data_IF_103378673136
#
_entry.id   IF_103378673136
#
_cell.length_a   1.000
_cell.length_b   1.000
_cell.length_c   1.000
_cell.angle_alpha   90.00
_cell.angle_beta   90.00
_cell.angle_gamma   90.00
#
_symmetry.space_group_name_H-M   'P 1'
#
loop_
_entity.id
_entity.type
_entity.pdbx_description
1 polymer ?
#
# COMPACT_ATOMS: atom_id res chain seq x y z
N UNK A 1 -13.10 -6.11 -10.06
CA UNK A 1 -13.74 -4.83 -9.47
C UNK A 1 -12.79 -3.70 -9.09
N UNK A 2 -11.91 -3.83 -8.06
CA UNK A 2 -11.45 -3.03 -7.77
C UNK A 2 -10.01 -2.89 -8.38
N UNK A 3 -9.30 -3.71 -8.85
CA UNK A 3 -8.36 -3.36 -10.01
C UNK A 3 -8.33 -3.01 -11.13
N UNK A 4 -9.73 -2.35 -11.56
CA UNK A 4 -10.26 -2.00 -12.75
C UNK A 4 -10.41 -0.61 -12.55
N UNK A 5 -10.71 -0.19 -10.80
CA UNK A 5 -11.09 1.15 -10.34
C UNK A 5 -9.92 1.50 -10.82
N UNK A 6 -8.99 0.81 -9.84
CA UNK A 6 -7.40 1.28 -9.49
C UNK A 6 -6.72 1.74 -10.95
N UNK A 7 -7.00 1.04 -12.15
CA UNK A 7 -6.03 1.42 -13.57
C UNK A 7 -6.64 1.97 -14.60
N UNK A 8 -8.30 2.30 -14.04
CA UNK A 8 -8.94 2.85 -15.14
C UNK A 8 -8.50 4.37 -15.15
N UNK A 9 -8.47 4.86 -16.53
CA UNK A 9 -8.24 6.59 -16.32
C UNK A 9 -6.68 7.12 -15.60
N UNK A 10 -6.20 6.21 -15.09
CA UNK A 10 -4.77 6.86 -14.08
C UNK A 10 -3.75 7.08 -15.62
N UNK A 11 -2.59 7.53 -14.92
CA UNK A 11 -1.27 7.97 -15.76
C UNK A 11 -0.39 6.99 -15.49
N UNK A 12 -0.35 6.26 -14.57
CA UNK A 12 1.07 5.19 -13.80
C UNK A 12 1.72 5.82 -13.49
N UNK A 13 2.80 5.85 -12.94
CA UNK A 13 3.81 6.05 -12.06
C UNK A 13 3.89 6.68 -10.45
N UNK A 14 4.51 7.59 -10.28
CA UNK A 14 4.97 7.93 -8.96
C UNK A 14 4.14 8.39 -8.41
N UNK A 15 3.17 8.48 -6.74
CA UNK A 15 2.09 9.45 -6.44
C UNK A 15 2.87 10.35 -6.32
N UNK A 16 1.77 11.75 -6.07
CA UNK A 16 1.97 13.06 -5.93
C UNK A 16 2.80 13.25 -4.58
N UNK A 17 4.02 13.62 -4.84
CA UNK A 17 4.95 14.36 -3.95
C UNK A 17 3.89 14.88 -2.37
N UNK A 18 3.42 15.67 -2.74
CA UNK A 18 2.56 15.60 -1.22
C UNK A 18 1.32 14.94 -0.78
N UNK A 19 0.90 13.92 -1.35
CA UNK A 19 -0.06 13.05 -1.13
C UNK A 19 0.22 12.13 0.30
N UNK A 20 -0.52 11.97 1.22
CA UNK A 20 -0.20 10.69 2.09
C UNK A 20 -0.12 9.41 1.73
N UNK A 21 -0.50 9.33 0.49
CA UNK A 21 0.31 7.90 -0.49
C UNK A 21 1.49 7.70 -0.44
N UNK A 22 2.06 9.24 -1.11
CA UNK A 22 3.27 9.16 -1.13
C UNK A 22 4.42 9.01 -0.41
N UNK A 23 4.05 9.86 0.91
CA UNK A 23 4.59 9.92 2.07
C UNK A 23 3.92 8.32 3.07
N UNK A 24 3.14 7.73 2.98
CA UNK A 24 3.24 6.56 3.39
C UNK A 24 4.09 5.28 2.66
N UNK A 25 4.13 5.33 0.98
CA UNK A 25 5.12 4.72 0.25
C UNK A 25 7.18 4.92 0.76
N UNK A 26 7.42 5.78 0.61
CA UNK A 26 8.59 6.41 2.07
C UNK A 26 8.68 5.91 3.32
N UNK A 27 7.82 5.82 3.63
CA UNK A 27 7.56 5.66 4.91
C UNK A 27 7.90 4.12 5.35
N UNK A 28 7.21 3.25 4.34
CA UNK A 28 6.84 1.64 5.02
C UNK A 28 8.25 0.87 3.46
N UNK A 29 8.55 1.34 2.39
CA UNK A 29 9.66 0.93 1.33
C UNK A 29 10.62 1.41 1.30
N UNK A 30 10.87 2.72 1.92
CA UNK A 30 12.09 3.25 1.84
C UNK A 30 13.74 2.75 2.60
N UNK A 31 14.24 1.70 1.96
CA UNK A 31 14.76 0.98 3.03
C UNK A 31 14.81 -0.67 2.11
N UNK A 32 15.45 -1.84 3.13
CA UNK A 32 15.82 -2.79 2.67
C UNK A 32 15.04 -3.89 3.50
N UNK A 33 13.98 -4.66 2.82
CA UNK A 33 13.44 -5.94 3.67
C UNK A 33 14.18 -6.84 3.92
N UNK A 34 14.69 -7.34 4.92
CA UNK A 34 15.05 -8.51 5.67
C UNK A 34 14.78 -9.62 6.38
N UNK A 35 15.21 -10.74 6.38
CA UNK A 35 14.72 -11.61 7.22
C UNK A 35 14.47 -11.70 8.12
N UNK A 36 15.08 -10.69 8.81
CA UNK A 36 14.78 -10.22 10.32
C UNK A 36 13.91 -8.84 10.88
N UNK A 37 13.57 -8.20 9.21
CA UNK A 37 12.62 -7.25 9.34
C UNK A 37 12.94 -6.12 8.34
N UNK A 38 12.17 -4.95 8.03
CA UNK A 38 12.56 -3.77 7.89
C UNK A 38 13.60 -3.06 7.98
N UNK A 39 14.64 -2.38 7.35
CA UNK A 39 16.36 -1.47 8.00
C UNK A 39 15.69 -0.76 6.52
N UNK A 40 15.35 0.37 7.56
CA UNK A 40 14.92 1.89 7.00
C UNK A 40 16.14 2.74 6.83
N UNK A 41 16.31 3.25 5.57
CA UNK A 41 17.72 4.17 5.07
C UNK A 41 17.32 5.46 6.00
N UNK A 42 18.84 5.63 6.15
CA UNK A 42 18.66 7.15 7.06
C UNK A 42 17.73 8.07 6.17
N UNK A 43 16.83 8.56 7.13
CA UNK A 43 15.78 9.54 6.75
C UNK A 43 16.65 10.94 6.66
N UNK A 44 17.89 11.43 6.31
CA UNK A 44 18.13 12.77 5.37
C UNK A 44 17.46 13.20 4.79
N UNK A 45 15.95 13.63 4.54
CA UNK A 45 15.22 13.72 3.48
C UNK A 45 15.53 14.80 3.17
N UNK A 46 16.23 14.81 1.61
CA UNK A 46 16.65 16.36 0.80
C UNK A 46 15.89 16.67 0.30
N UNK A 47 14.36 16.19 0.05
CA UNK A 47 13.50 17.36 -0.71
C UNK A 47 13.18 18.70 -0.49
N UNK A 48 13.27 19.53 -1.18
CA UNK A 48 12.52 21.08 -0.81
C UNK A 48 11.03 21.46 -0.31
N UNK A 49 11.12 21.85 0.85
CA UNK A 49 12.28 22.36 1.95
C UNK A 49 12.98 21.45 2.29
N UNK A 50 14.49 21.38 2.29
CA UNK A 50 15.21 20.44 3.21
C UNK A 50 14.96 19.87 4.51
N UNK A 51 14.80 18.34 4.87
CA UNK A 51 13.86 18.16 5.80
C UNK A 51 12.84 17.05 5.07
N UNK A 52 12.12 17.68 4.49
CA UNK A 52 11.18 16.95 3.74
C UNK A 52 11.11 16.00 2.94
N UNK A 53 10.34 14.83 2.49
CA UNK A 53 10.18 13.63 1.32
C UNK A 53 9.97 14.52 -0.16
N UNK A 54 11.36 14.31 -0.64
CA UNK A 54 11.60 14.70 -2.42
C UNK A 54 11.00 13.60 -3.23
N UNK A 55 11.49 14.21 -4.24
CA UNK A 55 10.89 13.14 -5.50
C UNK A 55 11.88 11.64 -5.95
N UNK A 56 12.54 11.81 -5.43
CA UNK A 56 14.13 10.73 -5.22
C UNK A 56 13.40 9.81 -4.07
N UNK A 57 13.00 10.30 -3.34
CA UNK A 57 13.03 9.65 -1.93
C UNK A 57 11.80 8.60 -2.23
N UNK A 58 10.86 9.07 -2.62
CA UNK A 58 9.21 8.24 -3.39
C UNK A 58 9.89 7.51 -4.18
N UNK A 59 10.81 7.88 -5.46
CA UNK A 59 11.00 6.62 -6.64
C UNK A 59 12.11 5.58 -5.79
N UNK A 60 12.75 5.62 -4.66
CA UNK A 60 13.19 4.54 -3.77
C UNK A 60 12.27 3.85 -3.40
N UNK A 61 11.07 4.63 -2.64
CA UNK A 61 10.13 3.90 -2.16
C UNK A 61 9.39 3.19 -2.87
N UNK A 62 9.01 3.43 -4.15
CA UNK A 62 7.96 3.17 -4.85
C UNK A 62 8.73 1.92 -5.61
N UNK A 63 10.58 2.02 -5.71
CA UNK A 63 11.21 0.45 -6.27
C UNK A 63 10.85 -0.35 -5.19
N UNK A 64 11.39 -0.30 -3.80
CA UNK A 64 10.53 -1.16 -2.96
C UNK A 64 9.22 -1.80 -2.48
N UNK A 65 8.84 -0.97 -2.99
CA UNK A 65 6.33 -1.27 -2.73
C UNK A 65 6.46 -2.66 -4.27
N UNK A 66 7.23 -2.41 -5.15
CA UNK A 66 7.15 -2.87 -6.64
C UNK A 66 7.77 -3.99 -6.06
N UNK A 67 9.40 -4.21 -5.66
CA UNK A 67 9.86 -5.31 -5.23
C UNK A 67 9.16 -5.76 -4.41
N UNK A 68 8.11 -5.41 -3.00
CA UNK A 68 7.14 -6.02 -2.16
C UNK A 68 6.19 -6.99 -3.12
N UNK A 69 5.60 -5.98 -3.52
CA UNK A 69 4.20 -6.44 -4.56
C UNK A 69 4.85 -7.70 -5.57
N UNK A 70 5.83 -7.69 -6.39
CA UNK A 70 6.66 -8.99 -6.79
C UNK A 70 6.86 -10.36 -5.92
N UNK A 71 7.60 -9.79 -4.83
CA UNK A 71 8.04 -11.13 -3.89
C UNK A 71 7.50 -10.81 -2.43
N UNK A 72 6.68 -10.76 -2.00
CA UNK A 72 6.43 -9.75 -0.75
C UNK A 72 6.76 -10.71 0.56
N UNK A 73 8.06 -10.44 1.22
CA UNK A 73 8.42 -10.74 2.27
C UNK A 73 7.34 -11.43 3.17
N UNK A 74 6.39 -10.00 4.11
CA UNK A 74 5.93 -10.12 5.25
C UNK A 74 4.06 -9.97 4.26
N UNK A 75 3.28 -11.21 4.95
CA UNK A 75 1.96 -11.44 4.19
C UNK A 75 1.38 -11.60 5.14
N UNK A 76 0.20 -11.16 5.80
CA UNK A 76 -0.75 -11.07 6.30
C UNK A 76 -2.32 -11.79 5.75
N UNK A 77 -1.98 -12.74 6.68
CA UNK A 77 -3.97 -13.93 6.44
C UNK A 77 -4.89 -13.04 5.88
N UNK A 78 -5.87 -13.37 5.34
CA UNK A 78 -7.07 -13.19 4.98
C UNK A 78 -7.90 -14.09 3.97
N UNK A 79 -8.79 -13.18 3.60
CA UNK A 79 -9.89 -14.01 2.36
C UNK A 79 -11.00 -14.43 2.56
N UNK A 80 -11.55 -14.44 3.78
CA UNK A 80 -12.36 -14.97 4.53
C UNK A 80 -13.27 -13.48 4.60
N UNK A 81 -14.97 -13.53 4.28
CA UNK A 81 -15.75 -12.36 4.43
C UNK A 81 -15.68 -11.86 5.87
N UNK A 82 -16.28 -10.51 5.62
CA UNK A 82 -16.80 -9.61 6.91
C UNK A 82 -17.59 -10.38 7.77
N UNK A 83 -17.02 -10.31 9.15
CA UNK A 83 -17.44 -11.25 10.28
C UNK A 83 -17.40 -12.72 9.96
N UNK A 84 -16.53 -13.01 9.50
CA UNK A 84 -15.72 -14.72 9.33
C UNK A 84 -15.09 -14.97 10.47
N UNK A 85 -14.90 -16.22 10.88
CA UNK A 85 -13.88 -16.63 11.20
C UNK A 85 -12.40 -16.54 11.19
N UNK A 86 -11.60 -15.80 12.16
CA UNK A 86 -10.42 -15.90 11.63
C UNK A 86 -9.37 -17.16 11.11
N UNK A 87 -9.90 -18.60 11.84
CA UNK A 87 -9.10 -19.21 11.57
C UNK A 87 -9.17 -19.88 9.94
N UNK A 88 -10.53 -19.42 9.20
CA UNK A 88 -10.41 -19.34 7.84
C UNK A 88 -9.66 -18.68 6.99
N UNK A 89 -8.76 -18.09 7.65
CA UNK A 89 -7.92 -17.21 6.58
C UNK A 89 -6.69 -18.03 6.45
N UNK A 90 -6.39 -17.08 5.17
CA UNK A 90 -5.13 -17.83 4.53
C UNK A 90 -4.18 -16.99 4.15
N UNK A 91 -3.03 -17.39 3.73
CA UNK A 91 -1.44 -16.43 3.36
C UNK A 91 -2.06 -16.33 2.17
N UNK A 92 -2.51 -17.10 1.48
CA UNK A 92 -2.30 -17.00 -0.11
C UNK A 92 -3.82 -17.82 -0.47
N UNK A 93 -4.41 -17.31 -1.12
CA UNK A 93 -5.94 -17.81 -2.30
C UNK A 93 -5.60 -18.73 -3.82
N UNK A 94 -4.47 -18.80 -3.75
CA UNK A 94 -3.86 -19.26 -5.01
C UNK A 94 -4.10 -18.43 -6.32
N UNK A 95 -5.14 -17.10 -6.93
CA UNK A 95 -5.76 -16.20 -7.21
C UNK A 95 -4.49 -15.66 -7.94
N UNK A 96 -3.05 -15.69 -7.63
CA UNK A 96 -2.29 -14.46 -7.82
C UNK A 96 -2.26 -13.12 -8.02
N UNK A 97 -3.09 -12.60 -7.20
CA UNK A 97 -3.13 -11.08 -6.40
C UNK A 97 -2.15 -11.13 -5.47
N UNK A 98 -1.99 -9.59 -5.36
CA UNK A 98 -0.94 -9.61 -4.40
C UNK A 98 -1.70 -8.08 -4.00
N UNK A 99 -2.33 -7.59 -2.93
CA UNK A 99 -2.78 -6.62 -2.07
C UNK A 99 -1.74 -5.68 -1.23
N UNK A 100 -1.92 -4.26 -1.25
CA UNK A 100 -1.52 -3.34 0.08
C UNK A 100 -3.29 -2.84 1.01
N UNK A 101 -3.35 -3.11 1.70
CA UNK A 101 -4.39 -2.48 2.15
C UNK A 101 -3.91 -2.12 3.70
N UNK A 102 -5.02 -0.54 3.82
CA UNK A 102 -4.57 -0.21 5.34
C UNK A 102 -5.70 -0.51 6.70
N UNK A 103 -5.07 -0.21 7.56
CA UNK A 103 -6.64 -1.03 8.87
C UNK A 103 -5.73 0.55 9.82
N UNK A 104 -6.32 1.07 10.25
CA UNK A 104 -6.67 1.99 11.50
C UNK A 104 -6.97 1.02 12.80
N UNK A 105 -6.38 0.83 13.97
CA UNK A 105 -5.86 -0.16 14.62
C UNK A 105 -5.60 0.89 15.99
N UNK A 106 -5.75 0.41 17.37
CA UNK A 106 -5.47 1.31 18.64
C UNK A 106 -3.93 1.96 18.36
N UNK A 107 -2.77 1.30 17.65
CA UNK A 107 -1.57 1.80 17.45
C UNK A 107 -1.41 2.80 16.33
N UNK A 108 -3.02 3.03 15.67
CA UNK A 108 -2.42 3.88 14.29
C UNK A 108 -2.99 3.13 13.13
N UNK A 109 -2.40 3.89 12.13
CA UNK A 109 -2.55 3.40 10.47
C UNK A 109 -1.30 2.17 10.76
N UNK A 110 -1.88 1.51 9.72
CA UNK A 110 -1.07 0.03 9.55
C UNK A 110 -1.14 -0.18 8.11
N UNK A 111 -0.33 -0.54 6.76
CA UNK A 111 -0.07 -0.99 5.99
C UNK A 111 0.79 -2.72 5.82
N UNK A 112 -0.31 -3.39 5.04
CA UNK A 112 0.09 -4.80 4.99
C UNK A 112 -0.16 -5.08 3.43
N UNK A 113 0.79 -6.28 3.77
CA UNK A 113 0.79 -6.87 2.23
C UNK A 113 -0.50 -8.25 2.31
N UNK A 114 -1.19 -8.71 1.13
CA UNK A 114 -1.39 -9.80 1.63
C UNK A 114 -1.75 -10.43 -0.05
N UNK A 115 -1.74 -11.91 -0.61
CA UNK A 115 -1.89 -12.67 -1.15
C UNK A 115 -3.07 -13.30 -1.24
N UNK A 116 -4.19 -13.25 -0.51
CA UNK A 116 -5.76 -13.20 -0.57
C UNK A 116 -6.37 -12.18 0.11
N UNK A 117 -7.42 -11.46 -0.26
CA UNK A 117 -8.71 -10.94 -0.41
C UNK A 117 -8.40 -10.26 0.92
N UNK A 118 -8.15 -8.75 1.21
CA UNK A 118 -7.82 -8.28 2.39
C UNK A 118 -9.51 -7.32 3.18
N UNK A 119 -9.95 -8.69 3.30
CA UNK A 119 -11.50 -8.13 3.90
C UNK A 119 -11.67 -7.57 4.95
N UNK A 120 -12.49 -6.55 5.50
CA UNK A 120 -12.39 -5.57 6.46
C UNK A 120 -11.47 -4.65 6.63
N UNK A 121 -10.64 -4.43 5.66
CA UNK A 121 -9.25 -3.72 5.54
C UNK A 121 -9.69 -2.91 4.64
N UNK A 122 -9.17 -1.90 4.39
CA UNK A 122 -9.09 -1.01 3.07
C UNK A 122 -8.50 -1.01 2.12
N UNK A 123 -8.31 -2.06 0.95
CA UNK A 123 -7.31 -1.82 -0.35
C UNK A 123 -6.85 -0.81 -0.79
N UNK A 124 -5.51 -0.45 -0.98
CA UNK A 124 -5.04 0.29 -1.65
C UNK A 124 -4.82 0.43 -3.21
N UNK A 125 -3.87 -0.56 -2.97
CA UNK A 125 -3.31 -1.16 -4.20
C UNK A 125 -3.73 -2.94 -4.24
N UNK A 126 -3.96 -3.44 -5.56
CA UNK A 126 -3.96 -4.53 -6.39
C UNK A 126 -3.34 -4.67 -7.40
N UNK A 127 -2.79 -5.97 -7.34
CA UNK A 127 -1.47 -6.48 -8.73
C UNK A 127 -1.52 -7.59 -9.34
N UNK A 128 -1.48 -8.16 -10.45
CA UNK A 128 -1.23 -9.23 -10.52
C UNK A 128 0.40 -9.48 -10.14
N UNK A 129 0.39 -10.35 -9.17
CA UNK A 129 1.91 -10.96 -8.80
C UNK A 129 2.78 -11.18 -9.95
N UNK A 130 2.52 -11.69 -10.97
CA UNK A 130 3.38 -12.00 -12.14
C UNK A 130 3.32 -10.84 -13.15
N UNK A 131 2.50 -9.74 -13.29
CA UNK A 131 2.86 -8.57 -13.72
C UNK A 131 2.57 -7.18 -13.13
N UNK A 132 3.39 -6.91 -11.82
CA UNK A 132 3.10 -5.78 -11.12
C UNK A 132 3.56 -4.48 -11.76
N UNK A 133 4.32 -4.84 -13.09
CA UNK A 133 4.64 -3.43 -13.18
C UNK A 133 3.38 -2.81 -14.48
N UNK A 134 2.43 -3.90 -15.10
CA UNK A 134 1.57 -3.48 -15.60
C UNK A 134 0.79 -2.57 -14.74
N UNK A 135 0.14 -2.82 -13.74
CA UNK A 135 -0.65 -2.19 -12.62
C UNK A 135 0.11 -0.29 -12.63
N UNK A 136 1.00 -0.20 -12.15
CA UNK A 136 1.92 0.68 -12.19
C UNK A 136 2.13 1.95 -13.40
N UNK A 137 1.26 1.13 -14.79
CA UNK A 137 1.91 1.58 -15.75
C UNK A 137 0.75 2.97 -16.20
N UNK A 138 -0.61 1.94 -15.29
CA UNK A 138 -1.56 2.83 -14.92
C UNK A 138 -2.68 3.08 -13.62
N UNK A 139 -2.03 2.56 -12.67
CA UNK A 139 -2.59 3.36 -11.49
C UNK A 139 -3.11 4.88 -11.12
N UNK A 140 -4.32 4.55 -10.88
CA UNK A 140 -4.97 5.89 -10.50
C UNK A 140 -4.51 6.25 -9.43
N UNK A 141 -3.72 7.34 -8.81
CA UNK A 141 -3.56 7.60 -7.40
C UNK A 141 -4.48 7.99 -6.87
N UNK A 142 -5.57 9.11 -7.24
CA UNK A 142 -6.89 9.29 -6.71
C UNK A 142 -7.63 8.23 -5.91
N UNK A 143 -7.52 7.26 -6.82
CA UNK A 143 -8.02 5.60 -6.23
C UNK A 143 -7.70 5.37 -4.77
N UNK A 144 -6.46 4.91 -5.03
CA UNK A 144 -5.67 4.90 -3.61
C UNK A 144 -5.84 5.91 -2.78
N UNK A 145 -5.75 7.38 -2.93
CA UNK A 145 -5.85 8.42 -1.94
C UNK A 145 -7.23 8.60 -1.36
N UNK A 146 -8.60 8.81 -2.35
CA UNK A 146 -9.63 8.12 -1.25
C UNK A 146 -9.99 7.22 -0.90
N UNK A 147 -9.98 6.48 -0.55
CA UNK A 147 -9.07 5.07 0.04
C UNK A 147 -8.80 5.05 1.23
N UNK A 148 -7.57 5.26 1.24
CA UNK A 148 -6.92 5.95 2.71
C UNK A 148 -7.57 7.13 3.29
N UNK A 149 -7.94 8.37 2.53
CA UNK A 149 -8.93 9.20 3.28
C UNK A 149 -9.82 8.50 4.36
N UNK A 150 -10.56 7.52 4.09
CA UNK A 150 -11.79 7.37 4.55
C UNK A 150 -11.26 5.93 5.79
N UNK A 151 -10.15 5.49 5.30
CA UNK A 151 -9.67 4.95 7.07
C UNK A 151 -9.53 5.95 7.78
N UNK A 152 -8.86 7.30 7.83
CA UNK A 152 -9.29 8.31 8.45
C UNK A 152 -10.28 9.07 8.95
N UNK A 153 -11.18 8.73 8.60
CA UNK A 153 -12.77 8.81 9.07
C UNK A 153 -13.65 9.44 7.84
N UNK A 154 -12.47 10.12 6.78
CA UNK A 154 -12.85 11.07 5.84
C UNK A 154 -13.68 12.40 6.44
N UNK A 155 -14.02 13.47 5.51
CA UNK A 155 -14.49 14.41 5.55
C UNK A 155 -15.67 14.72 7.13
N UNK A 156 -16.21 13.60 7.43
CA UNK A 156 -17.43 13.57 7.73
C UNK A 156 -17.64 13.37 9.10
N UNK A 157 -16.48 12.72 9.49
CA UNK A 157 -16.42 12.49 11.04
C UNK A 157 -15.83 13.54 11.99
N UNK A 158 -16.84 14.04 12.95
CA UNK A 158 -16.73 14.86 13.70
C UNK A 158 -15.89 14.15 15.03
N UNK A 159 -14.52 14.14 15.06
CA UNK A 159 -13.85 13.27 16.32
C UNK A 159 -14.66 13.99 17.65
N UNK A 160 -15.15 12.82 18.51
CA UNK A 160 -16.14 13.39 19.57
C UNK A 160 -14.88 13.19 20.76
#
# INVERSE_FOLDING_TARGET
>A
KFYAELTTGGKGGDPPKESVVGGLIVKFFHGEFTPQGFKRYAGHWKGPPPGNIGKKDIAVGMDGLKVQLKNPMFVTKGGVGYGVDETLKVVDDGKGWVWRAAEMSPGGLAIELFKSVPFGKRALLVAKQSDVDEMFSKVNWAVALGNIEKTFGGPLIKQR
#
